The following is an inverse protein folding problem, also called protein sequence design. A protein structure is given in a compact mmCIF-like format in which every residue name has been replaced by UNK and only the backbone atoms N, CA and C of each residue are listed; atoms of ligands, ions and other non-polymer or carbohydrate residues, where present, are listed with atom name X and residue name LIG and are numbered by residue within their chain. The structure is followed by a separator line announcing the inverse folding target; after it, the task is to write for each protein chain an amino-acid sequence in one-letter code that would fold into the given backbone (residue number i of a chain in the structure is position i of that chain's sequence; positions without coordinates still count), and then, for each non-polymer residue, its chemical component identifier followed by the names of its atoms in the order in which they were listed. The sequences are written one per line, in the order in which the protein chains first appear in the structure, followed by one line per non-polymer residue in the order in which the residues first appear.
data_IF_050178573422
#
_entry.id   IF_050178573422
#
_cell.length_a   1.000
_cell.length_b   1.000
_cell.length_c   1.000
_cell.angle_alpha   90.00
_cell.angle_beta   90.00
_cell.angle_gamma   90.00
#
_symmetry.space_group_name_H-M   'P 1'
#
loop_
_entity.id
_entity.type
_entity.pdbx_description
1 polymer ?
#
# COMPACT_ATOMS: atom_id res chain seq x y z
N UNK A 1 -7.86 -28.91 5.48
CA UNK A 1 -6.55 -28.91 4.51
C UNK A 1 -5.55 -27.65 5.27
N UNK A 2 -5.01 -28.33 5.54
CA UNK A 2 -3.64 -27.26 6.17
C UNK A 2 -3.11 -26.56 4.50
N UNK A 3 -3.47 -25.24 4.70
CA UNK A 3 -2.83 -24.25 3.77
C UNK A 3 -1.30 -24.66 3.73
N UNK A 4 -0.54 -24.83 3.58
CA UNK A 4 1.12 -24.83 2.34
C UNK A 4 1.37 -23.45 3.18
N UNK A 5 2.39 -24.19 4.63
CA UNK A 5 3.83 -23.35 4.98
C UNK A 5 4.31 -22.06 3.91
N UNK A 6 4.78 -20.89 4.65
CA UNK A 6 5.29 -19.98 3.65
C UNK A 6 6.32 -20.24 2.66
N UNK A 7 6.77 -21.52 3.55
CA UNK A 7 7.98 -22.32 3.10
C UNK A 7 8.05 -23.27 1.57
N UNK A 8 6.46 -23.40 1.29
CA UNK A 8 6.39 -24.11 0.19
C UNK A 8 5.70 -23.32 -1.08
N UNK A 9 5.63 -21.87 -1.06
CA UNK A 9 4.95 -21.54 -1.85
C UNK A 9 6.33 -20.43 -2.50
N UNK A 10 6.44 -20.76 -4.02
CA UNK A 10 7.89 -20.25 -4.94
C UNK A 10 7.27 -18.87 -5.25
N UNK A 11 7.68 -17.99 -4.40
CA UNK A 11 7.12 -16.33 -4.75
C UNK A 11 8.28 -15.81 -5.71
N UNK A 12 9.22 -16.67 -6.12
CA UNK A 12 10.17 -16.42 -6.92
C UNK A 12 10.03 -16.61 -8.67
N UNK A 13 10.30 -15.79 -9.66
CA UNK A 13 10.87 -16.09 -10.35
C UNK A 13 11.88 -16.63 -11.04
N UNK A 14 11.90 -17.93 -10.92
CA UNK A 14 13.11 -18.33 -11.07
C UNK A 14 13.43 -19.22 -12.70
N UNK A 15 14.35 -18.36 -13.18
CA UNK A 15 14.72 -18.31 -15.32
C UNK A 15 14.63 -19.52 -15.17
N UNK A 16 14.88 -20.16 -14.54
CA UNK A 16 15.79 -21.90 -14.50
C UNK A 16 14.12 -22.96 -14.79
N UNK A 17 12.96 -22.50 -15.07
CA UNK A 17 11.60 -22.88 -14.86
C UNK A 17 11.81 -22.92 -16.34
N UNK A 18 12.04 -22.03 -17.10
CA UNK A 18 11.53 -21.98 -18.35
C UNK A 18 12.59 -22.23 -19.29
N UNK A 19 11.90 -22.67 -20.50
CA UNK A 19 12.63 -22.90 -21.81
C UNK A 19 13.26 -21.31 -22.45
N UNK A 20 14.16 -21.27 -23.31
CA UNK A 20 14.43 -20.16 -23.49
C UNK A 20 12.89 -19.35 -24.73
N UNK A 21 12.21 -20.67 -24.75
CA UNK A 21 11.28 -20.18 -25.93
C UNK A 21 9.36 -19.69 -24.75
N UNK A 22 9.85 -19.98 -23.44
CA UNK A 22 9.06 -19.41 -22.19
C UNK A 22 7.94 -20.26 -21.84
N UNK A 23 8.06 -21.40 -22.56
CA UNK A 23 7.62 -22.90 -22.27
C UNK A 23 7.86 -23.02 -21.18
N UNK A 24 7.13 -24.18 -20.28
CA UNK A 24 7.52 -24.38 -18.92
C UNK A 24 8.35 -25.46 -19.02
N UNK A 25 9.79 -25.48 -18.33
CA UNK A 25 10.15 -27.05 -18.19
C UNK A 25 10.16 -27.91 -17.42
N UNK A 26 9.41 -29.12 -18.39
CA UNK A 26 8.54 -30.64 -17.14
C UNK A 26 9.75 -31.25 -16.51
N UNK A 27 11.01 -30.75 -16.63
CA UNK A 27 12.20 -31.60 -15.67
C UNK A 27 12.54 -30.55 -14.76
N UNK A 28 11.55 -29.33 -14.65
CA UNK A 28 12.29 -28.69 -13.55
C UNK A 28 12.11 -29.04 -12.05
N UNK A 29 11.23 -30.79 -11.58
CA UNK A 29 10.89 -31.74 -11.09
C UNK A 29 12.55 -32.14 -9.79
N UNK A 30 13.48 -32.33 -10.81
CA UNK A 30 14.89 -32.24 -10.50
C UNK A 30 15.58 -31.42 -9.50
N UNK A 31 15.22 -29.98 -10.23
CA UNK A 31 15.92 -28.89 -9.48
C UNK A 31 14.99 -28.70 -8.28
N UNK A 32 13.95 -28.52 -8.14
CA UNK A 32 13.42 -28.48 -7.00
C UNK A 32 14.11 -29.68 -5.63
N UNK A 33 14.88 -30.12 -5.16
CA UNK A 33 15.58 -30.90 -4.55
C UNK A 33 16.45 -30.08 -4.31
N UNK A 34 17.07 -29.20 -5.16
CA UNK A 34 18.09 -28.34 -4.72
C UNK A 34 17.74 -26.78 -4.30
N UNK A 35 16.28 -26.60 -4.82
CA UNK A 35 15.53 -25.38 -4.58
C UNK A 35 15.40 -25.14 -3.04
N UNK A 36 15.35 -26.53 -2.13
CA UNK A 36 15.13 -26.83 -0.91
C UNK A 36 16.53 -26.24 -0.33
N UNK A 37 17.71 -26.38 -0.51
CA UNK A 37 18.84 -26.26 -0.73
C UNK A 37 19.05 -24.35 -0.44
N UNK A 38 18.71 -23.85 -1.29
CA UNK A 38 18.22 -21.99 -1.13
C UNK A 38 17.24 -22.02 -0.70
N UNK A 39 16.34 -22.26 -0.51
CA UNK A 39 15.28 -21.80 0.08
C UNK A 39 15.84 -21.63 1.68
N UNK A 40 16.38 -22.60 2.21
CA UNK A 40 17.72 -22.79 3.66
C UNK A 40 17.84 -21.79 4.33
N UNK A 41 17.92 -20.57 3.19
CA UNK A 41 19.02 -19.70 3.60
C UNK A 41 18.55 -18.24 3.19
N UNK A 42 17.21 -17.81 2.74
CA UNK A 42 16.65 -17.07 2.54
C UNK A 42 15.53 -17.19 3.63
N UNK A 43 15.13 -16.23 4.70
CA UNK A 43 14.37 -16.16 5.85
C UNK A 43 14.39 -14.62 5.75
N UNK A 44 13.54 -14.25 5.21
CA UNK A 44 13.36 -12.46 5.09
C UNK A 44 12.24 -12.34 6.08
N UNK A 45 13.11 -11.13 6.48
CA UNK A 45 12.42 -10.03 7.63
C UNK A 45 10.94 -9.59 6.69
N UNK A 46 10.15 -10.06 7.29
CA UNK A 46 8.57 -9.61 6.70
C UNK A 46 7.96 -8.54 7.60
N UNK A 47 7.64 -6.43 7.71
CA UNK A 47 6.94 -6.24 8.35
C UNK A 47 5.35 -5.79 8.10
N UNK A 48 4.62 -5.79 8.70
CA UNK A 48 3.52 -5.70 8.00
C UNK A 48 2.73 -4.73 9.55
N UNK A 49 2.09 -3.76 8.39
CA UNK A 49 1.95 -2.34 9.14
C UNK A 49 -0.25 -2.29 8.92
N UNK A 50 -0.70 -1.91 10.24
CA UNK A 50 -1.90 -1.71 10.49
C UNK A 50 -2.32 -0.65 11.34
N UNK A 51 -2.87 -0.17 11.34
CA UNK A 51 -3.78 1.17 12.22
C UNK A 51 -4.85 0.44 12.34
N UNK A 52 -4.99 0.58 14.08
CA UNK A 52 -6.07 0.27 14.32
C UNK A 52 -7.41 1.41 13.65
N UNK A 53 -8.93 1.37 13.75
CA UNK A 53 -9.49 1.73 13.65
C UNK A 53 -9.58 2.52 11.83
N UNK A 54 -8.82 2.39 11.18
CA UNK A 54 -8.43 2.81 9.96
C UNK A 54 -9.69 2.21 8.56
N UNK A 55 -10.43 0.73 9.54
CA UNK A 55 -11.63 0.48 8.65
C UNK A 55 -12.59 1.14 8.96
N UNK A 56 -13.16 2.07 9.81
CA UNK A 56 -14.12 2.55 10.26
C UNK A 56 -14.58 3.40 9.48
N UNK A 57 -13.75 4.15 8.96
CA UNK A 57 -14.11 5.45 7.84
C UNK A 57 -15.10 5.00 6.91
N UNK A 58 -15.83 5.61 6.59
CA UNK A 58 -16.98 5.85 5.12
C UNK A 58 -17.25 6.75 4.43
N UNK A 59 -16.75 6.29 3.34
CA UNK A 59 -16.93 7.45 2.19
C UNK A 59 -18.29 7.54 1.19
N UNK A 60 -19.47 6.98 2.23
CA UNK A 60 -20.95 6.88 1.85
C UNK A 60 -21.71 5.80 1.60
N UNK A 61 -22.88 5.36 2.20
CA UNK A 61 -23.36 4.33 2.07
C UNK A 61 -23.43 3.40 0.11
N UNK A 62 -23.60 4.31 -0.89
CA UNK A 62 -23.24 3.69 -2.07
C UNK A 62 -22.20 3.80 -2.66
N UNK A 63 -20.89 4.64 -2.14
CA UNK A 63 -19.88 4.26 -2.67
C UNK A 63 -19.13 3.32 -2.69
N UNK A 64 -17.95 2.73 -3.74
CA UNK A 64 -18.40 1.04 -4.02
C UNK A 64 -16.39 1.02 -2.90
N UNK A 65 -15.59 2.33 -2.81
CA UNK A 65 -14.97 2.39 -1.70
C UNK A 65 -15.23 1.68 -0.41
N UNK A 66 -14.71 0.63 -0.10
CA UNK A 66 -15.59 0.41 1.54
C UNK A 66 -14.29 0.05 2.33
N UNK A 67 -13.56 1.05 3.20
CA UNK A 67 -12.44 0.76 3.98
C UNK A 67 -12.70 -0.67 5.14
N UNK A 68 -13.93 -0.92 5.21
CA UNK A 68 -14.44 -2.39 6.35
C UNK A 68 -13.46 -3.46 5.24
N UNK A 69 -13.30 -3.21 4.51
CA UNK A 69 -12.59 -4.63 3.68
C UNK A 69 -10.96 -4.86 4.43
N UNK A 70 -10.19 -3.70 4.66
CA UNK A 70 -9.28 -3.59 5.91
C UNK A 70 -8.66 -4.55 6.93
N UNK A 71 -10.26 -4.45 7.72
CA UNK A 71 -10.52 -5.13 8.63
C UNK A 71 -10.73 -6.90 8.54
N UNK A 72 -11.00 -7.01 7.46
CA UNK A 72 -11.78 -8.49 7.01
C UNK A 72 -10.38 -8.93 5.96
N UNK A 73 -9.52 -8.39 5.61
CA UNK A 73 -7.67 -8.50 5.00
C UNK A 73 -7.59 -8.79 6.75
N UNK A 74 -7.34 -7.68 7.65
CA UNK A 74 -6.48 -8.19 8.89
C UNK A 74 -6.90 -9.41 9.47
N UNK A 75 -8.33 -9.53 9.42
CA UNK A 75 -9.19 -10.73 10.42
C UNK A 75 -8.50 -12.09 9.42
N UNK A 76 -7.82 -12.05 8.59
CA UNK A 76 -7.97 -13.03 7.64
C UNK A 76 -6.18 -13.45 8.15
N UNK A 77 -5.85 -12.37 8.05
CA UNK A 77 -4.49 -12.45 8.16
C UNK A 77 -3.70 -13.06 9.75
N UNK A 78 -4.64 -12.87 10.41
CA UNK A 78 -4.48 -13.02 12.03
C UNK A 78 -5.10 -14.45 12.08
N UNK A 79 -6.26 -14.86 11.56
CA UNK A 79 -7.10 -16.10 11.34
C UNK A 79 -6.26 -17.15 10.98
N UNK A 80 -5.59 -16.78 9.64
CA UNK A 80 -4.55 -17.92 9.34
C UNK A 80 -3.37 -17.84 9.86
N UNK A 81 -2.90 -17.47 10.83
CA UNK A 81 -1.35 -17.22 11.62
C UNK A 81 -0.49 -16.78 11.21
N UNK A 82 -0.80 -15.75 9.94
CA UNK A 82 0.63 -15.11 9.06
C UNK A 82 1.33 -14.45 9.76
N UNK A 83 0.31 -13.34 10.64
CA UNK A 83 0.95 -12.15 11.82
C UNK A 83 1.99 -12.57 12.48
N UNK A 84 2.37 -13.95 13.06
CA UNK A 84 3.19 -14.93 13.63
C UNK A 84 4.41 -15.14 12.77
N UNK A 85 4.70 -14.93 11.36
CA UNK A 85 5.57 -15.14 10.66
C UNK A 85 6.17 -13.52 10.62
N UNK A 86 6.05 -12.34 10.83
CA UNK A 86 5.86 -11.18 10.45
C UNK A 86 5.79 -10.25 11.57
N UNK A 87 6.80 -9.23 11.75
CA UNK A 87 6.76 -7.85 12.74
C UNK A 87 5.34 -7.46 12.24
N UNK A 88 4.69 -7.27 13.35
CA UNK A 88 3.13 -6.41 13.32
C UNK A 88 3.95 -5.17 13.94
N UNK A 89 3.51 -3.81 13.42
CA UNK A 89 3.64 -2.68 13.40
C UNK A 89 2.12 -2.18 13.32
N UNK A 90 1.88 -0.93 14.44
CA UNK A 90 0.95 0.01 14.28
C UNK A 90 1.70 1.19 14.47
N UNK A 91 1.75 1.74 12.69
CA UNK A 91 2.15 2.88 12.59
C UNK A 91 1.83 4.57 12.81
N UNK A 92 2.48 5.20 12.93
CA UNK A 92 2.12 6.68 13.39
C UNK A 92 1.53 7.29 12.10
N UNK A 93 0.48 8.39 12.21
CA UNK A 93 0.11 9.17 11.26
C UNK A 93 0.85 9.79 10.50
N UNK A 94 0.76 10.01 9.33
CA UNK A 94 1.62 11.00 8.61
C UNK A 94 1.66 12.68 9.02
N UNK A 95 2.76 13.29 8.89
CA UNK A 95 2.44 15.06 9.72
C UNK A 95 1.82 15.36 8.39
N UNK A 96 2.30 16.42 8.09
CA UNK A 96 1.41 17.54 6.85
C UNK A 96 2.47 17.74 6.00
N UNK A 97 3.63 17.97 7.20
CA UNK A 97 5.00 18.45 5.99
C UNK A 97 5.41 16.90 5.07
N UNK A 98 5.00 15.74 5.84
CA UNK A 98 5.64 14.34 4.93
C UNK A 98 4.34 14.49 4.22
N UNK A 99 3.30 14.93 3.76
CA UNK A 99 2.40 15.05 2.97
C UNK A 99 2.79 16.07 1.73
N UNK A 100 2.86 17.71 2.01
CA UNK A 100 3.78 18.01 1.62
C UNK A 100 4.86 17.35 0.67
N UNK A 101 5.34 16.59 1.17
CA UNK A 101 6.74 16.44 0.29
C UNK A 101 6.44 15.78 -1.30
N UNK A 102 4.86 15.68 -1.30
CA UNK A 102 4.67 15.42 -2.69
C UNK A 102 3.71 16.69 -3.08
N UNK A 103 2.65 16.34 -2.37
CA UNK A 103 1.31 17.27 -2.51
C UNK A 103 1.46 18.53 -2.92
N UNK A 104 0.77 19.43 -2.77
CA UNK A 104 0.68 21.49 -2.83
C UNK A 104 0.31 21.17 -1.14
N UNK A 105 0.80 22.45 -0.78
CA UNK A 105 0.53 22.78 0.00
C UNK A 105 -1.50 23.44 0.55
N UNK A 106 -1.86 24.11 -0.36
CA UNK A 106 -3.12 24.53 -0.67
C UNK A 106 -3.79 22.91 -0.63
N UNK A 107 -3.64 22.49 -1.09
CA UNK A 107 -4.37 20.75 -1.62
C UNK A 107 -4.21 20.23 0.15
N UNK A 108 -3.42 20.18 0.40
CA UNK A 108 -2.87 19.62 2.05
C UNK A 108 -4.27 20.31 2.97
N UNK A 109 -3.61 21.82 2.69
CA UNK A 109 -4.70 22.39 3.77
C UNK A 109 -6.47 22.26 3.07
N UNK A 110 -6.56 22.41 2.47
CA UNK A 110 -7.96 22.10 2.12
C UNK A 110 -8.91 20.94 2.73
N UNK A 111 -7.67 19.56 2.33
CA UNK A 111 -8.09 18.24 2.71
C UNK A 111 -8.25 18.56 4.43
N UNK A 112 -7.26 18.86 4.79
CA UNK A 112 -7.00 19.09 6.57
C UNK A 112 -8.38 19.89 7.23
N UNK A 113 -9.04 21.03 6.64
CA UNK A 113 -10.01 21.49 7.15
C UNK A 113 -11.64 21.44 6.45
N UNK A 114 -11.48 20.67 5.75
CA UNK A 114 -12.76 20.06 4.96
C UNK A 114 -13.17 19.37 5.66
N UNK A 115 -14.43 18.93 5.82
CA UNK A 115 -15.47 18.11 7.00
C UNK A 115 -16.72 18.21 6.18
N UNK A 116 -17.48 17.03 6.41
CA UNK A 116 -19.20 16.95 5.63
C UNK A 116 -19.89 18.40 5.59
N UNK A 117 -19.81 18.91 6.34
CA UNK A 117 -20.30 20.30 7.04
C UNK A 117 -19.73 21.87 6.72
N UNK A 118 -18.39 21.32 5.97
CA UNK A 118 -18.21 22.47 5.35
C UNK A 118 -18.56 23.28 4.04
N UNK A 119 -19.47 24.46 4.12
CA UNK A 119 -20.10 25.10 2.67
C UNK A 119 -19.49 25.08 1.61
N UNK A 120 -20.18 24.12 0.49
CA UNK A 120 -19.86 24.25 -1.10
C UNK A 120 -18.88 25.92 -1.57
N UNK A 121 -18.08 24.92 -1.84
CA UNK A 121 -16.94 26.54 -2.64
C UNK A 121 -16.41 26.10 -3.92
N UNK A 122 -15.89 26.59 -4.39
CA UNK A 122 -14.64 26.74 -6.17
C UNK A 122 -13.40 25.64 -5.57
N UNK A 123 -13.33 25.58 -4.19
CA UNK A 123 -11.98 24.48 -4.00
C UNK A 123 -12.56 23.32 -4.06
N UNK A 124 -14.11 22.80 -3.61
CA UNK A 124 -14.37 21.67 -4.29
C UNK A 124 -14.28 21.10 -5.98
N UNK A 125 -14.59 22.16 -6.92
CA UNK A 125 -14.08 21.83 -8.03
C UNK A 125 -12.86 21.68 -8.40
N UNK A 126 -12.23 23.24 -7.86
CA UNK A 126 -10.87 22.94 -7.80
C UNK A 126 -9.77 21.72 -7.58
N UNK A 127 -10.01 21.21 -6.18
CA UNK A 127 -9.55 19.69 -5.75
C UNK A 127 -10.14 18.16 -6.55
N UNK A 128 -11.05 18.83 -7.17
CA UNK A 128 -11.97 17.48 -7.89
C UNK A 128 -12.81 17.02 -6.54
N UNK A 129 -13.18 17.21 -5.73
CA UNK A 129 -14.37 16.74 -4.59
C UNK A 129 -15.82 16.40 -5.12
N UNK A 130 -16.44 15.46 -5.47
CA UNK A 130 -17.13 14.88 -6.32
C UNK A 130 -17.27 13.69 -5.22
N UNK A 131 -18.73 13.34 -6.35
CA UNK A 131 -19.17 11.84 -6.12
C UNK A 131 -18.21 10.42 -6.07
N UNK A 132 -17.20 10.82 -6.98
CA UNK A 132 -15.89 9.77 -7.01
C UNK A 132 -14.72 9.76 -5.84
N UNK A 133 -14.95 11.42 -4.83
CA UNK A 133 -13.44 11.70 -4.12
C UNK A 133 -14.77 12.82 -3.07
N UNK A 134 -15.47 12.32 -2.33
CA UNK A 134 -16.89 12.83 -1.00
C UNK A 134 -15.94 12.98 0.35
N UNK A 135 -16.25 13.80 0.43
CA UNK A 135 -16.32 14.30 1.68
C UNK A 135 -17.12 13.69 2.46
N UNK A 136 -15.71 13.35 3.19
CA UNK A 136 -16.76 12.06 4.64
C UNK A 136 -16.14 12.83 5.83
N UNK A 137 -16.65 11.99 7.35
CA UNK A 137 -15.94 12.26 8.43
C UNK A 137 -14.85 11.83 8.81
N UNK A 138 -13.77 12.60 9.44
CA UNK A 138 -12.24 11.40 9.58
C UNK A 138 -11.72 11.61 8.37
N UNK A 139 -12.13 12.40 7.08
CA UNK A 139 -11.35 11.71 5.56
C UNK A 139 -10.10 12.08 5.83
N UNK A 140 -9.50 13.40 6.52
CA UNK A 140 -7.81 14.03 6.43
C UNK A 140 -6.82 12.88 7.21
N UNK A 141 -7.45 12.46 8.37
CA UNK A 141 -7.15 11.49 9.86
C UNK A 141 -6.85 10.31 8.95
N UNK A 142 -8.03 9.53 7.79
CA UNK A 142 -8.02 8.42 6.79
C UNK A 142 -6.44 8.50 6.30
N UNK A 143 -6.42 9.75 5.27
CA UNK A 143 -5.13 10.19 4.38
C UNK A 143 -3.67 9.85 5.07
N UNK A 144 -4.02 10.40 6.61
CA UNK A 144 -2.50 10.57 7.45
C UNK A 144 -2.45 9.01 7.69
N UNK A 145 -3.15 8.04 8.23
CA UNK A 145 -3.09 6.68 8.86
C UNK A 145 -2.47 6.08 7.37
N UNK A 146 -3.37 5.89 6.24
CA UNK A 146 -2.42 4.85 5.43
C UNK A 146 -1.61 5.30 4.63
N UNK A 147 -1.27 6.61 4.76
CA UNK A 147 -0.04 7.29 4.00
C UNK A 147 1.18 7.02 5.49
N UNK A 148 0.98 7.28 6.45
CA UNK A 148 1.69 7.34 7.40
C UNK A 148 2.49 5.42 7.62
N UNK A 149 1.46 4.87 7.35
CA UNK A 149 2.01 3.40 7.15
C UNK A 149 2.89 2.83 6.00
N UNK A 150 2.46 3.24 4.56
CA UNK A 150 3.00 3.40 3.35
C UNK A 150 4.89 4.06 4.14
N UNK A 151 4.61 5.36 4.33
CA UNK A 151 6.02 6.09 4.64
C UNK A 151 6.99 5.19 5.85
N UNK A 152 6.35 4.74 7.01
CA UNK A 152 7.03 3.72 7.40
C UNK A 152 7.68 2.40 7.13
N UNK A 153 6.81 1.68 6.28
CA UNK A 153 7.17 0.81 5.58
C UNK A 153 8.38 0.98 4.78
N UNK A 154 8.54 2.00 4.53
CA UNK A 154 9.73 2.97 2.92
C UNK A 154 10.77 3.27 3.84
N UNK A 155 10.77 3.84 5.20
CA UNK A 155 11.82 3.83 5.96
C UNK A 155 12.58 2.87 7.01
N UNK A 156 11.67 1.39 6.67
CA UNK A 156 12.29 0.16 7.54
C UNK A 156 12.91 -0.40 6.18
N UNK A 157 12.45 -0.39 5.09
CA UNK A 157 13.10 -1.30 3.95
C UNK A 157 14.27 0.11 3.76
N UNK A 158 14.16 1.03 3.80
CA UNK A 158 15.46 1.91 3.64
C UNK A 158 16.52 1.60 4.38
N UNK A 159 16.26 1.53 5.90
CA UNK A 159 17.18 0.93 7.30
C UNK A 159 17.60 0.15 7.18
N UNK A 160 17.33 -0.82 6.18
CA UNK A 160 17.46 -2.42 6.45
C UNK A 160 17.15 -3.05 7.43
N UNK A 161 15.96 -2.90 8.04
CA UNK A 161 15.51 -3.01 9.14
C UNK A 161 14.63 -4.20 8.50
N UNK A 162 13.98 -4.41 7.00
CA UNK A 162 12.97 -5.46 6.70
C UNK A 162 13.50 -5.64 5.56
N UNK A 163 13.12 -6.94 4.90
CA UNK A 163 13.65 -7.36 3.63
C UNK A 163 12.25 -6.78 2.88
N UNK A 164 11.11 -6.98 3.11
CA UNK A 164 9.54 -7.38 2.87
C UNK A 164 8.70 -5.97 3.84
N UNK A 165 7.95 -5.19 3.09
CA UNK A 165 6.74 -4.30 3.89
C UNK A 165 5.64 -4.59 3.72
N UNK A 166 4.44 -4.88 4.36
CA UNK A 166 3.26 -5.02 3.42
C UNK A 166 2.15 -3.80 4.41
N UNK A 167 1.29 -3.06 3.89
CA UNK A 167 0.76 -2.27 4.04
C UNK A 167 -0.44 -2.23 3.29
N UNK A 168 -1.80 -3.01 3.67
CA UNK A 168 -2.98 -3.52 2.67
C UNK A 168 -3.84 -1.81 2.75
N UNK A 169 -3.62 -1.05 3.93
CA UNK A 169 -3.94 0.39 3.86
C UNK A 169 -4.02 1.48 2.67
N UNK A 170 -3.07 1.35 1.66
CA UNK A 170 -2.17 2.50 1.27
C UNK A 170 -2.64 1.73 -0.25
N UNK A 171 -1.68 2.16 -1.07
CA UNK A 171 -2.14 2.00 -2.92
C UNK A 171 -3.14 2.95 -3.22
N UNK A 172 -3.45 4.22 -3.14
CA UNK A 172 -4.08 5.25 -3.70
C UNK A 172 -3.83 5.67 -4.79
N UNK A 173 -3.22 4.96 -5.91
CA UNK A 173 -2.37 5.61 -7.00
C UNK A 173 -3.32 6.39 -7.89
N UNK A 174 -4.27 6.71 -8.05
CA UNK A 174 -5.10 8.30 -8.87
C UNK A 174 -4.82 9.15 -7.94
N UNK A 175 -4.46 9.64 -6.95
CA UNK A 175 -4.53 11.06 -6.20
C UNK A 175 -3.35 11.39 -6.68
N UNK A 176 -3.60 12.57 -7.37
CA UNK A 176 -2.48 13.97 -7.73
C UNK A 176 -2.14 14.78 -7.28
N UNK A 177 -1.03 15.20 -7.20
CA UNK A 177 -0.57 16.68 -6.75
C UNK A 177 -1.16 17.62 -5.84
N UNK A 178 -1.99 17.96 -6.70
CA UNK A 178 -2.86 19.22 -6.59
C UNK A 178 -4.62 18.50 -6.61
N UNK A 179 -4.84 17.61 -6.51
CA UNK A 179 -6.47 17.00 -6.68
C UNK A 179 -6.59 15.91 -6.06
N UNK A 180 -8.02 15.14 -5.40
CA UNK A 180 -8.04 14.40 -5.40
C UNK A 180 -8.45 13.46 -7.22
N UNK A 181 -8.94 12.49 -7.00
CA UNK A 181 -9.12 11.64 -7.82
C UNK A 181 -9.42 9.79 -7.96
N UNK A 182 -10.41 9.11 -8.29
CA UNK A 182 -10.45 7.99 -8.24
C UNK A 182 -10.81 7.10 -7.11
N UNK A 183 -11.35 7.91 -5.76
CA UNK A 183 -10.88 7.84 -4.61
C UNK A 183 -10.30 7.80 -4.01
N UNK A 184 -8.87 8.35 -4.60
CA UNK A 184 -7.59 8.68 -4.03
C UNK A 184 -7.53 10.14 -3.47
N UNK A 185 -7.22 10.41 -2.47
CA UNK A 185 -7.04 11.94 -1.80
C UNK A 185 -5.28 11.87 -1.63
N UNK A 186 -4.72 11.39 -1.11
CA UNK A 186 -2.87 11.32 -0.77
C UNK A 186 -2.68 10.23 -1.49
N UNK A 187 -1.39 10.79 -2.21
CA UNK A 187 -0.87 9.61 -3.08
C UNK A 187 0.47 8.77 -1.89
N UNK A 188 0.08 8.23 -1.44
CA UNK A 188 0.80 7.14 -0.30
C UNK A 188 2.18 6.74 -0.80
N UNK A 189 2.20 5.92 -2.18
CA UNK A 189 2.74 4.98 -3.26
C UNK A 189 4.38 6.52 -3.39
N UNK A 190 3.79 7.63 -4.33
CA UNK A 190 4.71 8.44 -4.49
C UNK A 190 5.70 9.38 -3.33
N UNK A 191 4.90 9.28 -2.16
CA UNK A 191 5.60 9.18 -1.18
C UNK A 191 6.73 8.38 -0.77
N UNK A 192 5.89 7.15 -0.39
CA UNK A 192 6.89 5.98 -0.37
C UNK A 192 8.18 5.89 -1.19
N UNK A 193 7.72 5.50 -2.57
CA UNK A 193 8.87 6.08 -3.70
C UNK A 193 9.68 7.26 -3.25
N UNK A 194 9.48 8.08 -2.69
CA UNK A 194 10.23 9.29 -2.71
C UNK A 194 11.07 9.04 -1.36
N UNK A 195 10.33 8.47 -0.23
CA UNK A 195 11.01 7.95 0.90
C UNK A 195 11.97 7.15 0.79
N UNK A 196 12.42 5.78 -0.12
CA UNK A 196 12.98 4.79 -0.43
C UNK A 196 14.51 5.62 -1.45
N UNK A 197 14.08 6.64 -2.31
CA UNK A 197 14.91 7.07 -3.45
C UNK A 197 16.06 8.21 -2.59
N UNK A 198 15.78 8.45 -1.22
CA UNK A 198 16.49 8.64 -0.87
C UNK A 198 18.21 8.19 -0.21
N UNK A 199 17.95 6.99 -0.50
CA UNK A 199 18.90 5.99 -0.29
C UNK A 199 19.54 5.26 -1.58
N UNK A 200 18.28 4.59 -2.45
CA UNK A 200 18.14 4.22 -3.18
C UNK A 200 17.97 4.69 -4.11
N UNK A 201 19.05 4.18 -5.84
CA UNK A 201 18.87 5.23 -6.61
C UNK A 201 17.94 5.51 -7.58
N UNK A 202 17.22 4.26 -7.66
CA UNK A 202 15.78 3.14 -8.43
C UNK A 202 15.26 2.57 -7.61
N UNK A 203 13.89 2.88 -7.74
CA UNK A 203 13.12 2.37 -7.45
C UNK A 203 11.98 1.56 -8.73
N UNK A 204 11.53 0.41 -8.75
CA UNK A 204 10.63 -0.30 -9.68
C UNK A 204 9.14 -0.42 -9.11
N UNK A 205 8.27 0.16 -9.61
CA UNK A 205 6.59 0.44 -9.23
C UNK A 205 6.39 -0.73 -10.06
N UNK A 206 5.64 -1.74 -9.38
CA UNK A 206 4.49 -2.28 -10.34
C UNK A 206 2.96 -1.88 -9.64
N UNK A 207 1.99 -1.86 -10.53
CA UNK A 207 0.82 -1.55 -10.93
C UNK A 207 0.04 -2.71 -10.91
N UNK A 208 -0.81 -3.58 -10.60
CA UNK A 208 -1.47 -4.96 -10.64
C UNK A 208 -2.97 -4.88 -10.71
N UNK A 209 -3.67 -3.24 -10.24
CA UNK A 209 -4.48 -2.62 -10.25
C UNK A 209 -5.19 -2.46 -11.90
N UNK A 210 -6.91 -2.65 -12.16
CA UNK A 210 -7.28 -2.65 -13.59
C UNK A 210 -7.53 -1.74 -13.84
N UNK A 211 -7.02 -0.49 -13.05
CA UNK A 211 -7.15 1.11 -13.46
C UNK A 211 -5.70 1.56 -13.79
N UNK A 212 -5.31 2.09 -14.53
CA UNK A 212 -4.39 2.86 -14.71
C UNK A 212 -3.78 3.96 -13.93
N UNK A 213 -2.68 3.48 -12.65
CA UNK A 213 -2.16 4.35 -11.46
C UNK A 213 -1.59 5.97 -12.07
N UNK A 214 -2.37 6.63 -12.71
CA UNK A 214 -2.14 7.59 -12.97
C UNK A 214 -1.65 9.36 -12.26
N UNK A 215 -1.98 8.53 -11.46
CA UNK A 215 -1.40 9.70 -10.06
C UNK A 215 0.03 9.29 -9.78
N UNK A 216 0.60 8.47 -10.45
CA UNK A 216 2.53 7.88 -9.99
C UNK A 216 3.07 8.02 -11.18
N UNK A 217 2.24 8.02 -12.20
CA UNK A 217 2.94 7.93 -13.94
C UNK A 217 4.02 8.86 -13.87
#
# INVERSE_FOLDING_TARGET
RILPTFSDAPFFYDRTRYKADGAPDLNAGALLADAKTVHSHFNPRVSYYFTEGVSDYHYGEHHPMKPARLALTNRLVHGYGLHKYMDVYSPRWASREELERFHDSDYVDFLSKTTPTTPLSSAFTRFNFADDCPVFDGMYDFCRAYAGASLAAARRLRAGATDIAINWTGGLHHAKKFEASGFCYINDIVLAILELLQTFPRVLYIDIDIHHGDGVQ
#
